data_IF_390803070799
#
_entry.id   IF_390803070799
#
_cell.length_a   1.000
_cell.length_b   1.000
_cell.length_c   1.000
_cell.angle_alpha   90.00
_cell.angle_beta   90.00
_cell.angle_gamma   90.00
#
_symmetry.space_group_name_H-M   'P 1'
#
loop_
_entity.id
_entity.type
_entity.pdbx_description
1 polymer ?
#
# COMPACT_ATOMS: atom_id res chain seq x y z
N UNK A 1 1.44 -16.84 -51.22
CA UNK A 1 1.05 -18.27 -50.38
C UNK A 1 0.64 -17.66 -49.33
N UNK A 2 -0.53 -18.04 -48.86
CA UNK A 2 -1.76 -17.99 -47.95
C UNK A 2 -1.32 -19.04 -47.08
N UNK A 3 -1.14 -18.36 -45.89
CA UNK A 3 -0.89 -19.59 -44.22
C UNK A 3 -2.04 -19.03 -43.51
N UNK A 4 -3.29 -19.85 -43.38
CA UNK A 4 -4.29 -19.94 -42.73
C UNK A 4 -4.27 -20.05 -40.97
N UNK A 5 -5.03 -19.00 -40.83
CA UNK A 5 -5.45 -18.38 -38.96
C UNK A 5 -6.41 -19.93 -38.89
N UNK A 6 -6.11 -20.66 -38.57
CA UNK A 6 -7.39 -21.51 -37.79
C UNK A 6 -8.17 -21.40 -36.73
N UNK A 7 -9.06 -20.73 -37.22
CA UNK A 7 -10.44 -20.47 -35.75
C UNK A 7 -10.79 -21.60 -35.83
N UNK A 8 -10.67 -21.93 -34.50
CA UNK A 8 -11.15 -23.48 -33.60
C UNK A 8 -12.73 -22.89 -33.37
N UNK A 9 -13.49 -24.11 -33.53
CA UNK A 9 -14.81 -23.76 -33.21
C UNK A 9 -15.35 -24.51 -31.70
N UNK A 10 -15.30 -23.80 -31.25
CA UNK A 10 -15.72 -24.96 -29.87
C UNK A 10 -16.77 -25.72 -29.69
N UNK A 11 -16.09 -27.29 -29.76
CA UNK A 11 -16.88 -28.07 -29.91
C UNK A 11 -17.66 -28.51 -28.38
N UNK A 12 -18.37 -28.54 -27.75
CA UNK A 12 -18.98 -28.82 -26.49
C UNK A 12 -18.63 -30.34 -25.64
N UNK A 13 -18.09 -30.11 -24.78
CA UNK A 13 -18.33 -31.11 -23.62
C UNK A 13 -16.34 -31.48 -23.96
N UNK A 14 -15.93 -31.77 -22.92
CA UNK A 14 -14.70 -32.30 -22.17
C UNK A 14 -13.98 -31.09 -21.74
N UNK A 15 -13.83 -31.11 -20.48
CA UNK A 15 -12.77 -30.62 -19.48
C UNK A 15 -11.82 -30.83 -19.76
N UNK A 16 -10.54 -30.25 -19.89
CA UNK A 16 -9.19 -30.39 -20.10
C UNK A 16 -9.11 -29.56 -19.01
N UNK A 17 -8.11 -29.38 -17.91
CA UNK A 17 -7.69 -29.01 -16.91
C UNK A 17 -6.90 -27.78 -17.41
N UNK A 18 -7.92 -26.51 -17.29
CA UNK A 18 -7.29 -25.38 -18.22
C UNK A 18 -6.63 -24.28 -17.18
N UNK A 19 -5.85 -23.71 -18.02
CA UNK A 19 -4.66 -22.60 -17.46
C UNK A 19 -6.24 -21.81 -16.30
N UNK A 20 -6.23 -21.32 -15.35
CA UNK A 20 -7.26 -19.85 -14.91
C UNK A 20 -6.39 -18.86 -15.74
N UNK A 21 -7.70 -18.32 -16.18
CA UNK A 21 -7.21 -16.73 -16.43
C UNK A 21 -7.66 -15.65 -15.99
N UNK A 22 -6.78 -14.48 -16.28
CA UNK A 22 -7.16 -12.99 -15.86
C UNK A 22 -7.95 -12.27 -16.71
N UNK A 23 -8.99 -11.60 -16.29
CA UNK A 23 -9.31 -10.61 -17.34
C UNK A 23 -9.06 -9.16 -16.99
N UNK A 24 -8.09 -8.73 -18.53
CA UNK A 24 -7.91 -7.50 -18.15
C UNK A 24 -8.93 -6.35 -18.63
N UNK A 25 -8.29 -4.72 -17.53
CA UNK A 25 -9.43 -4.24 -17.52
C UNK A 25 -8.77 -2.48 -17.59
N UNK A 26 -9.07 -2.02 -18.92
CA UNK A 26 -8.38 -0.57 -18.70
C UNK A 26 -9.23 0.51 -17.76
N UNK A 27 -8.28 1.74 -17.67
CA UNK A 27 -8.80 2.97 -16.60
C UNK A 27 -9.88 2.86 -16.48
N UNK A 28 -10.82 2.78 -17.52
CA UNK A 28 -12.31 2.98 -16.94
C UNK A 28 -13.15 1.73 -16.39
N UNK A 29 -12.41 0.79 -16.39
CA UNK A 29 -13.00 -0.35 -15.41
C UNK A 29 -13.77 -1.12 -16.57
N UNK A 30 -13.24 -0.62 -18.02
CA UNK A 30 -14.07 -1.93 -18.91
C UNK A 30 -12.68 -3.35 -19.54
N UNK A 31 -13.44 -4.33 -19.14
CA UNK A 31 -12.77 -5.84 -19.72
C UNK A 31 -12.63 -5.55 -20.93
N UNK A 32 -11.08 -5.78 -21.17
CA UNK A 32 -10.62 -5.94 -22.73
C UNK A 32 -9.77 -7.18 -23.16
N UNK A 33 -9.10 -7.85 -22.40
CA UNK A 33 -8.77 -8.88 -22.84
C UNK A 33 -8.83 -10.15 -21.61
N UNK A 34 -7.47 -11.03 -21.73
CA UNK A 34 -7.52 -12.52 -20.81
C UNK A 34 -5.89 -12.32 -21.01
N UNK A 35 -5.57 -12.65 -19.82
CA UNK A 35 -4.31 -13.76 -20.03
C UNK A 35 -3.96 -14.59 -18.78
N UNK A 36 -3.34 -15.75 -18.80
CA UNK A 36 -3.08 -16.94 -18.09
C UNK A 36 -2.64 -16.20 -16.32
N UNK A 37 -3.37 -16.52 -15.75
CA UNK A 37 -3.34 -15.78 -14.04
C UNK A 37 -1.53 -16.42 -13.74
N UNK A 38 -0.70 -17.13 -14.41
CA UNK A 38 0.59 -17.01 -14.07
C UNK A 38 1.78 -15.97 -14.46
N UNK A 39 1.09 -15.53 -15.50
CA UNK A 39 1.52 -14.40 -16.39
C UNK A 39 1.29 -13.32 -15.85
N UNK A 40 0.02 -13.23 -15.20
CA UNK A 40 -0.30 -11.91 -14.89
C UNK A 40 0.49 -11.21 -13.84
N UNK A 41 0.76 -11.76 -12.60
CA UNK A 41 1.59 -10.77 -11.17
C UNK A 41 2.88 -11.38 -11.23
N UNK A 42 3.75 -9.94 -12.00
CA UNK A 42 4.95 -9.83 -11.97
C UNK A 42 5.07 -8.28 -11.50
N UNK A 43 6.44 -8.15 -11.99
CA UNK A 43 6.74 -6.41 -11.74
C UNK A 43 6.02 -5.49 -12.50
N UNK A 44 5.25 -5.56 -13.26
CA UNK A 44 5.06 -4.86 -14.61
C UNK A 44 3.08 -5.80 -14.43
N UNK A 45 2.81 -6.23 -13.58
CA UNK A 45 1.44 -6.85 -13.61
C UNK A 45 0.29 -5.68 -14.20
N UNK A 46 -0.30 -5.76 -15.36
CA UNK A 46 -1.26 -4.88 -15.77
C UNK A 46 -3.01 -5.07 -14.73
N UNK A 47 -3.59 -3.75 -14.84
CA UNK A 47 -4.95 -3.57 -14.39
C UNK A 47 -5.80 -4.99 -14.85
N UNK A 48 -5.97 -5.52 -13.85
CA UNK A 48 -7.17 -7.03 -13.98
C UNK A 48 -8.21 -6.76 -13.54
N UNK A 49 -9.30 -7.90 -13.55
CA UNK A 49 -10.64 -8.05 -12.68
C UNK A 49 -10.00 -8.44 -11.69
N UNK A 50 -10.52 -8.78 -10.34
CA UNK A 50 -10.57 -9.51 -9.03
C UNK A 50 -11.66 -9.08 -8.20
N UNK A 51 -12.20 -10.02 -7.17
CA UNK A 51 -12.99 -9.66 -5.81
C UNK A 51 -12.54 -10.33 -5.02
N UNK A 52 -13.11 -9.49 -4.09
CA UNK A 52 -12.45 -9.61 -2.80
C UNK A 52 -14.15 -9.65 -1.62
N UNK A 53 -14.25 -10.80 -1.07
CA UNK A 53 -15.08 -11.58 0.05
C UNK A 53 -14.59 -11.48 1.66
N UNK A 54 -15.69 -10.81 2.22
CA UNK A 54 -15.55 -10.47 3.50
C UNK A 54 -16.94 -11.31 4.22
N UNK A 55 -16.46 -12.43 4.77
CA UNK A 55 -17.73 -13.14 4.98
C UNK A 55 -17.86 -12.91 6.73
N UNK A 56 -19.02 -12.48 6.74
CA UNK A 56 -19.88 -11.95 8.51
C UNK A 56 -21.11 -13.26 8.70
N UNK A 57 -21.24 -12.73 10.40
CA UNK A 57 -22.08 -13.96 10.69
C UNK A 57 -22.67 -12.83 11.84
N UNK A 58 -24.28 -13.34 12.13
CA UNK A 58 -25.12 -12.72 12.97
C UNK A 58 -24.66 -11.86 13.85
N UNK A 59 -23.50 -12.02 14.86
CA UNK A 59 -22.87 -11.90 16.10
C UNK A 59 -22.25 -10.69 15.91
N UNK A 60 -21.74 -10.36 14.98
CA UNK A 60 -20.99 -9.42 14.34
C UNK A 60 -19.16 -10.14 14.41
N UNK A 61 -19.15 -11.11 14.45
CA UNK A 61 -17.85 -12.04 13.77
C UNK A 61 -17.58 -11.57 11.66
N UNK A 62 -16.52 -11.86 11.75
CA UNK A 62 -15.68 -11.78 10.39
C UNK A 62 -15.07 -12.99 9.79
N UNK A 63 -14.78 -13.25 9.01
CA UNK A 63 -13.98 -14.29 8.94
C UNK A 63 -12.71 -14.10 8.34
N UNK A 64 -11.81 -14.31 9.21
CA UNK A 64 -9.94 -13.90 8.53
C UNK A 64 -9.71 -15.57 7.98
N UNK A 65 -8.47 -15.20 7.12
CA UNK A 65 -8.09 -16.64 6.71
C UNK A 65 -6.47 -16.09 6.51
N UNK A 66 -5.61 -17.06 6.58
CA UNK A 66 -3.79 -16.86 6.49
C UNK A 66 -4.12 -17.75 5.40
N UNK A 67 -3.25 -16.87 4.36
CA UNK A 67 -3.10 -17.24 3.29
C UNK A 67 -1.58 -18.85 2.92
N UNK A 68 -2.07 -19.94 2.62
CA UNK A 68 -1.56 -21.27 2.33
C UNK A 68 0.45 -20.19 2.38
N UNK A 69 1.37 -20.71 2.79
CA UNK A 69 2.87 -20.29 2.88
C UNK A 69 3.51 -20.44 1.74
N UNK A 70 2.70 -21.65 0.69
CA UNK A 70 3.50 -21.61 -0.56
C UNK A 70 2.27 -21.07 -1.89
N UNK A 71 1.81 -19.88 -1.35
CA UNK A 71 1.17 -18.55 -2.49
C UNK A 71 2.11 -17.99 -2.96
N UNK A 72 1.98 -17.76 -4.65
CA UNK A 72 3.23 -17.06 -4.93
C UNK A 72 2.91 -15.25 -4.89
N UNK A 73 1.88 -15.09 -4.04
CA UNK A 73 1.67 -13.12 -3.86
C UNK A 73 0.98 -13.77 -2.08
N UNK A 74 1.86 -12.75 -1.13
CA UNK A 74 1.54 -12.87 0.30
C UNK A 74 1.52 -13.88 0.57
N UNK A 75 2.66 -14.89 0.81
CA UNK A 75 2.70 -16.22 1.16
C UNK A 75 2.40 -15.93 2.88
N UNK A 76 1.40 -16.70 3.61
CA UNK A 76 1.02 -16.67 4.95
C UNK A 76 0.55 -15.17 5.45
N UNK A 77 0.10 -14.74 4.63
CA UNK A 77 0.00 -13.34 5.48
C UNK A 77 -2.04 -13.33 5.41
N UNK A 78 -2.25 -12.45 6.56
CA UNK A 78 -3.50 -12.79 6.98
C UNK A 78 -4.87 -11.69 5.91
N UNK A 79 -5.84 -11.86 6.21
CA UNK A 79 -6.52 -11.74 5.10
C UNK A 79 -8.18 -12.06 4.96
N UNK A 80 -8.80 -11.10 4.59
CA UNK A 80 -10.43 -11.14 4.71
C UNK A 80 -10.22 -12.45 3.95
N UNK A 81 -11.75 -12.91 3.98
CA UNK A 81 -12.04 -14.41 3.66
C UNK A 81 -11.68 -14.95 3.20
N UNK A 82 -11.61 -14.81 1.51
CA UNK A 82 -11.65 -14.88 0.03
C UNK A 82 -11.47 -13.73 -0.54
N UNK A 83 -10.67 -14.71 -1.79
CA UNK A 83 -10.06 -12.89 -2.67
C UNK A 83 -10.24 -14.30 -4.21
N UNK A 84 -10.36 -14.04 -5.19
CA UNK A 84 -9.97 -14.77 -6.48
C UNK A 84 -10.48 -13.66 -7.58
N UNK A 85 -10.32 -14.35 -8.95
CA UNK A 85 -10.38 -14.26 -10.46
C UNK A 85 -11.81 -14.67 -11.26
N UNK A 86 -12.64 -13.63 -11.29
CA UNK A 86 -13.84 -14.43 -12.19
C UNK A 86 -13.35 -14.33 -13.85
N UNK A 87 -13.96 -15.43 -13.93
CA UNK A 87 -13.91 -16.16 -15.64
C UNK A 87 -14.31 -15.31 -16.82
N UNK A 88 -14.18 -15.22 -17.98
CA UNK A 88 -14.94 -14.76 -18.65
C UNK A 88 -15.85 -15.39 -18.96
N UNK A 89 -17.27 -14.67 -18.70
CA UNK A 89 -18.37 -15.13 -18.96
C UNK A 89 -18.99 -15.40 -17.52
N UNK A 90 -18.09 -15.68 -16.52
CA UNK A 90 -18.89 -15.78 -15.16
C UNK A 90 -19.51 -14.46 -14.58
N UNK A 91 -20.54 -14.80 -13.82
CA UNK A 91 -20.89 -13.33 -13.10
C UNK A 91 -20.02 -13.82 -12.03
N UNK A 92 -19.72 -12.15 -11.28
CA UNK A 92 -19.12 -12.20 -9.39
C UNK A 92 -19.57 -12.91 -8.58
N UNK A 93 -21.51 -13.17 -8.66
CA UNK A 93 -21.83 -14.53 -7.98
C UNK A 93 -21.49 -15.71 -7.70
N UNK A 94 -20.95 -16.03 -9.41
CA UNK A 94 -20.78 -17.57 -9.23
C UNK A 94 -19.31 -17.51 -9.12
N UNK A 95 -18.26 -16.85 -9.10
CA UNK A 95 -17.26 -16.19 -8.92
C UNK A 95 -16.88 -16.51 -7.26
N UNK A 96 -17.35 -15.95 -7.03
CA UNK A 96 -17.09 -16.01 -5.70
C UNK A 96 -17.89 -17.62 -4.94
N UNK A 97 -18.98 -17.70 -5.27
CA UNK A 97 -19.44 -19.21 -4.64
C UNK A 97 -18.57 -20.57 -5.26
N UNK A 98 -17.96 -19.76 -6.38
CA UNK A 98 -17.11 -21.38 -6.69
C UNK A 98 -15.32 -21.16 -5.65
N UNK A 99 -15.12 -20.15 -5.32
CA UNK A 99 -13.83 -19.67 -4.53
C UNK A 99 -14.24 -19.94 -3.49
N UNK A 100 -15.24 -19.65 -2.83
CA UNK A 100 -16.01 -19.79 -1.32
C UNK A 100 -15.99 -21.36 -0.98
N UNK A 101 -16.23 -22.30 -2.12
CA UNK A 101 -16.29 -23.56 -2.29
C UNK A 101 -14.69 -23.76 -1.96
N UNK A 102 -14.08 -23.80 -2.83
CA UNK A 102 -13.08 -24.40 -3.29
C UNK A 102 -12.02 -23.94 -2.12
N UNK A 103 -11.82 -23.10 -1.78
CA UNK A 103 -10.58 -22.36 -0.34
C UNK A 103 -11.22 -22.75 0.48
N UNK A 104 -12.52 -22.52 1.34
CA UNK A 104 -12.88 -22.85 2.66
C UNK A 104 -14.00 -23.86 2.82
N UNK A 105 -14.21 -24.56 1.49
CA UNK A 105 -15.89 -25.75 1.64
C UNK A 105 -16.94 -24.89 1.89
N UNK A 106 -17.27 -23.59 1.92
CA UNK A 106 -18.07 -22.64 2.35
C UNK A 106 -19.20 -22.75 1.09
N UNK A 107 -21.01 -22.65 1.55
CA UNK A 107 -21.80 -22.33 0.61
C UNK A 107 -22.19 -20.92 1.05
N UNK A 108 -22.67 -20.41 0.23
CA UNK A 108 -23.26 -18.54 0.48
C UNK A 108 -24.63 -19.02 0.55
N UNK A 109 -25.29 -18.19 1.70
CA UNK A 109 -26.42 -17.97 2.04
C UNK A 109 -26.84 -16.34 1.46
N UNK A 110 -26.33 -15.71 1.21
CA UNK A 110 -26.48 -13.87 1.23
C UNK A 110 -25.24 -13.85 0.58
N UNK A 111 -24.91 -12.54 -0.54
CA UNK A 111 -24.00 -11.90 -1.46
C UNK A 111 -24.62 -10.26 -1.31
N UNK A 112 -24.26 -9.43 -0.79
CA UNK A 112 -24.19 -7.96 -1.29
C UNK A 112 -22.94 -7.65 -1.64
N UNK A 113 -22.82 -6.30 -2.79
CA UNK A 113 -21.85 -5.54 -3.06
C UNK A 113 -22.02 -4.72 -2.08
N UNK A 114 -20.82 -4.49 -1.60
CA UNK A 114 -20.80 -3.31 -0.37
C UNK A 114 -19.64 -2.07 -1.05
N UNK A 115 -18.69 -2.41 -1.86
CA UNK A 115 -18.05 -1.53 -2.69
C UNK A 115 -17.46 -1.91 -4.22
N UNK A 116 -18.34 -1.17 -4.88
CA UNK A 116 -18.48 -1.96 -6.61
C UNK A 116 -16.78 -1.25 -7.00
N UNK A 117 -16.41 -0.03 -6.62
CA UNK A 117 -14.94 0.99 -7.47
C UNK A 117 -13.89 0.19 -6.65
N UNK A 118 -13.63 -0.73 -5.82
CA UNK A 118 -12.67 -0.93 -5.07
C UNK A 118 -11.57 -1.20 -6.17
N UNK A 119 -10.54 -0.27 -6.09
CA UNK A 119 -9.57 -0.34 -7.16
C UNK A 119 -7.88 -0.20 -6.53
N UNK A 120 -7.11 -1.51 -6.76
CA UNK A 120 -5.85 -1.20 -5.95
C UNK A 120 -4.37 -1.19 -6.76
N UNK A 121 -3.69 -1.45 -6.20
CA UNK A 121 -2.16 -1.78 -6.24
C UNK A 121 -1.03 -1.55 -5.41
N UNK A 122 -0.75 -2.96 -5.21
CA UNK A 122 0.39 -3.25 -4.00
C UNK A 122 1.08 -3.64 -4.50
N UNK A 123 2.59 -3.89 -3.96
CA UNK A 123 4.04 -4.35 -4.26
C UNK A 123 4.24 -4.91 -3.62
N UNK A 124 4.16 -6.28 -3.55
CA UNK A 124 5.24 -7.24 -2.21
C UNK A 124 6.55 -6.98 -2.48
N UNK A 125 7.57 -7.17 -1.26
CA UNK A 125 8.91 -7.42 -1.19
C UNK A 125 9.79 -8.13 -2.16
N UNK A 126 9.08 -8.96 -2.77
CA UNK A 126 9.96 -9.50 -4.27
C UNK A 126 9.51 -8.29 -5.22
N UNK A 127 8.98 -7.71 -5.32
CA UNK A 127 8.60 -6.82 -6.55
C UNK A 127 7.63 -7.17 -7.36
N UNK A 128 6.95 -8.53 -7.36
CA UNK A 128 5.84 -9.05 -7.83
C UNK A 128 4.73 -7.39 -7.29
N UNK A 129 3.75 -7.43 -8.01
CA UNK A 129 2.53 -6.35 -8.13
C UNK A 129 1.13 -7.26 -8.32
N UNK A 130 0.28 -6.91 -7.41
CA UNK A 130 -1.15 -6.94 -7.38
C UNK A 130 -1.77 -5.55 -7.75
N UNK A 131 -2.31 -5.57 -8.97
CA UNK A 131 -3.26 -4.23 -9.46
C UNK A 131 -4.23 -4.34 -10.35
N UNK A 132 -5.35 -4.44 -9.48
CA UNK A 132 -6.77 -5.23 -9.49
C UNK A 132 -7.85 -4.26 -9.33
N UNK A 133 -8.92 -4.23 -10.23
CA UNK A 133 -10.22 -3.92 -10.06
C UNK A 133 -10.96 -5.23 -9.28
N UNK A 134 -10.85 -4.69 -7.70
CA UNK A 134 -11.42 -5.94 -7.08
C UNK A 134 -13.15 -5.51 -5.69
N UNK A 135 -14.01 -5.11 -6.53
CA UNK A 135 -15.02 -5.13 -5.87
C UNK A 135 -15.41 -5.95 -4.93
N UNK A 136 -15.97 -5.54 -3.27
CA UNK A 136 -15.99 -6.10 -2.55
C UNK A 136 -17.24 -6.33 -2.07
N UNK A 137 -17.33 -7.46 -1.87
CA UNK A 137 -18.51 -8.30 -1.49
C UNK A 137 -18.76 -9.15 -0.19
N UNK A 138 -19.55 -8.71 0.45
CA UNK A 138 -19.80 -9.21 1.72
C UNK A 138 -20.88 -10.32 1.95
N UNK A 139 -21.01 -11.33 2.66
CA UNK A 139 -21.45 -12.92 2.38
C UNK A 139 -21.19 -13.41 3.45
N UNK A 140 -22.56 -13.68 3.54
CA UNK A 140 -23.41 -14.76 4.76
C UNK A 140 -22.71 -16.36 4.35
N UNK A 141 -22.40 -17.02 4.96
CA UNK A 141 -22.55 -18.21 4.50
C UNK A 141 -23.29 -19.25 5.53
N UNK A 142 -23.57 -20.37 5.04
CA UNK A 142 -24.62 -21.30 6.01
C UNK A 142 -23.46 -21.57 7.10
N UNK A 143 -24.41 -22.33 8.15
CA UNK A 143 -23.83 -22.47 9.33
C UNK A 143 -23.09 -23.94 9.36
N UNK A 144 -22.76 -24.23 8.48
CA UNK A 144 -21.88 -25.95 8.11
C UNK A 144 -20.55 -25.59 8.41
N UNK A 145 -19.68 -26.68 9.67
CA UNK A 145 -18.05 -26.54 9.67
C UNK A 145 -17.20 -25.87 8.03
N UNK A 146 -16.80 -25.07 8.23
CA UNK A 146 -15.26 -25.09 7.17
C UNK A 146 -14.57 -25.94 7.20
N UNK A 147 -14.20 -25.83 6.34
CA UNK A 147 -13.19 -26.99 5.50
C UNK A 147 -12.43 -26.19 4.74
N UNK A 148 -11.20 -25.82 4.67
CA UNK A 148 -10.28 -25.12 4.06
C UNK A 148 -9.24 -25.83 3.54
N UNK A 149 -8.97 -25.82 2.04
CA UNK A 149 -7.90 -26.60 1.65
C UNK A 149 -6.64 -26.00 1.88
N UNK A 150 -6.01 -26.66 2.21
CA UNK A 150 -4.62 -26.32 2.93
C UNK A 150 -3.44 -26.17 1.56
N UNK A 151 -3.72 -26.54 0.56
CA UNK A 151 -3.51 -25.86 -0.69
C UNK A 151 -3.17 -24.18 -0.77
N UNK A 152 -4.61 -23.72 -0.27
CA UNK A 152 -4.91 -22.20 -0.30
C UNK A 152 -4.90 -21.62 0.95
N UNK A 153 -5.67 -21.88 2.09
CA UNK A 153 -5.44 -21.26 3.25
C UNK A 153 -5.05 -22.34 4.81
N UNK A 154 -4.00 -21.28 5.73
CA UNK A 154 -2.84 -22.12 6.28
C UNK A 154 -3.69 -22.12 7.58
N UNK A 155 -4.33 -21.46 7.71
CA UNK A 155 -5.23 -20.88 8.97
C UNK A 155 -6.22 -19.94 8.90
N UNK A 156 -7.72 -19.58 9.73
CA UNK A 156 -9.13 -19.52 9.72
C UNK A 156 -9.48 -19.28 10.62
N UNK A 157 -9.50 -18.21 11.47
CA UNK A 157 -10.40 -17.52 12.34
C UNK A 157 -11.29 -16.31 12.56
N UNK A 158 -12.62 -16.86 13.13
CA UNK A 158 -13.70 -15.39 13.70
C UNK A 158 -13.25 -14.86 14.45
N UNK A 159 -13.16 -13.36 13.94
CA UNK A 159 -13.32 -12.23 15.18
C UNK A 159 -13.99 -11.15 14.94
N UNK A 160 -14.22 -10.36 16.15
CA UNK A 160 -15.27 -9.42 16.19
C UNK A 160 -14.69 -8.24 15.08
N UNK A 161 -15.79 -7.90 14.41
CA UNK A 161 -15.76 -6.74 12.80
C UNK A 161 -14.68 -5.65 14.14
N UNK A 162 -14.96 -5.13 15.24
CA UNK A 162 -13.80 -4.22 15.76
C UNK A 162 -12.49 -4.14 15.96
N UNK A 163 -12.54 -5.46 16.46
CA UNK A 163 -10.77 -6.04 16.51
C UNK A 163 -10.47 -6.00 15.44
N UNK A 164 -10.71 -6.37 13.92
CA UNK A 164 -10.12 -5.98 12.54
C UNK A 164 -9.97 -4.57 12.68
N UNK A 165 -11.16 -4.33 12.83
CA UNK A 165 -10.62 -2.69 12.61
C UNK A 165 -9.49 -1.74 13.70
N UNK A 166 -9.43 -2.49 14.50
CA UNK A 166 -8.22 -1.61 15.42
C UNK A 166 -7.15 -2.89 14.95
N UNK A 167 -6.90 -3.25 14.37
CA UNK A 167 -6.05 -4.14 14.06
C UNK A 167 -5.17 -3.81 12.33
N UNK A 168 -6.29 -3.35 11.84
CA UNK A 168 -6.17 -2.64 10.67
C UNK A 168 -5.39 -0.85 10.66
N UNK A 169 -6.00 -0.85 11.72
CA UNK A 169 -5.11 0.51 12.10
C UNK A 169 -3.65 0.69 12.92
N UNK A 170 -3.94 -0.17 13.85
CA UNK A 170 -2.85 -0.23 14.52
C UNK A 170 -1.52 -1.07 14.19
N UNK A 171 -1.65 -1.96 13.25
CA UNK A 171 -0.55 -3.08 12.91
C UNK A 171 -1.09 -3.67 11.90
N UNK A 172 -1.30 -2.44 10.39
CA UNK A 172 -1.54 -2.57 8.93
C UNK A 172 -0.61 -3.93 8.32
N UNK A 173 0.70 -3.45 9.08
CA UNK A 173 1.36 -5.00 8.54
C UNK A 173 1.21 -6.28 8.36
N UNK A 174 0.50 -6.40 9.52
CA UNK A 174 -0.39 -7.44 10.24
C UNK A 174 -1.09 -8.43 9.28
N UNK A 175 -1.71 -7.59 8.19
CA UNK A 175 -2.69 -7.72 6.87
C UNK A 175 -2.11 -7.73 5.65
N UNK A 176 -3.18 -8.26 5.06
CA UNK A 176 -2.65 -8.08 3.13
C UNK A 176 -3.26 -6.51 3.04
N UNK A 177 -2.33 -5.96 2.18
CA UNK A 177 -2.75 -4.28 1.89
C UNK A 177 -4.05 -4.13 1.73
N UNK A 178 -4.50 -4.83 0.22
CA UNK A 178 -6.36 -4.92 0.07
C UNK A 178 -7.11 -4.88 1.51
N UNK A 179 -6.75 -5.55 2.19
CA UNK A 179 -7.79 -6.09 3.80
C UNK A 179 -7.69 -4.95 4.54
N UNK A 180 -6.67 -4.46 4.57
CA UNK A 180 -6.46 -3.14 5.46
C UNK A 180 -7.21 -1.69 4.66
N UNK A 181 -7.34 -1.67 3.52
CA UNK A 181 -7.94 -0.43 2.77
C UNK A 181 -9.05 -0.73 3.00
N UNK A 182 -9.27 -1.85 2.39
CA UNK A 182 -11.06 -2.45 2.20
C UNK A 182 -11.72 -2.27 4.12
N UNK A 183 -11.52 -2.61 4.68
CA UNK A 183 -11.65 -2.59 6.29
C UNK A 183 -11.66 -1.34 6.72
N UNK A 184 -10.84 0.16 6.17
CA UNK A 184 -11.21 1.40 6.26
C UNK A 184 -12.26 1.92 5.56
N UNK A 185 -12.76 1.62 3.87
CA UNK A 185 -14.07 1.85 3.65
C UNK A 185 -15.01 1.67 4.09
N UNK A 186 -15.57 -0.39 4.41
CA UNK A 186 -16.40 -1.43 5.12
C UNK A 186 -16.47 -0.22 6.50
N UNK A 187 -15.46 0.42 7.31
CA UNK A 187 -15.71 0.78 8.71
C UNK A 187 -16.56 2.22 7.66
N UNK A 188 -16.02 3.14 7.27
CA UNK A 188 -16.98 4.25 7.13
C UNK A 188 -18.39 4.02 6.15
N UNK A 189 -18.70 3.40 5.75
CA UNK A 189 -19.93 2.96 5.11
C UNK A 189 -21.52 2.34 6.80
N UNK A 190 -20.65 1.46 7.46
CA UNK A 190 -21.22 1.01 8.85
C UNK A 190 -20.29 0.44 10.19
N UNK A 191 -20.54 1.39 10.88
CA UNK A 191 -19.63 0.19 12.12
C UNK A 191 -20.31 -1.06 12.42
N UNK A 192 -21.36 -1.28 11.81
CA UNK A 192 -22.02 -2.89 12.06
C UNK A 192 -22.12 -4.07 10.54
N UNK A 193 -21.08 -4.93 10.44
CA UNK A 193 -20.95 -5.63 8.86
C UNK A 193 -22.47 -6.18 8.90
N UNK A 194 -23.18 -5.99 9.48
CA UNK A 194 -24.38 -6.67 9.33
C UNK A 194 -25.13 -5.16 8.12
N UNK A 195 -24.99 -4.61 9.02
CA UNK A 195 -25.64 -2.77 8.79
C UNK A 195 -24.96 -2.21 7.14
N UNK A 196 -23.94 -3.12 6.30
CA UNK A 196 -23.48 -2.62 5.42
C UNK A 196 -25.06 -2.58 4.17
N UNK A 197 -24.81 -1.28 3.22
CA UNK A 197 -26.07 -1.34 2.32
C UNK A 197 -25.88 -2.47 0.92
N UNK A 198 -26.44 -2.91 0.76
CA UNK A 198 -26.68 -3.67 -0.66
C UNK A 198 -26.85 -2.63 -1.11
N UNK A 199 -25.81 -2.32 -1.66
CA UNK A 199 -25.80 -1.42 -2.99
C UNK A 199 -26.60 -1.61 -4.21
N UNK A 200 -26.88 0.02 -4.66
CA UNK A 200 -28.21 -0.42 -6.27
C UNK A 200 -27.01 -1.15 -7.18
N UNK A 201 -26.01 -1.51 -7.24
CA UNK A 201 -25.68 -2.67 -8.36
C UNK A 201 -25.49 -3.90 -8.26
N UNK A 202 -26.73 -4.49 -7.10
CA UNK A 202 -27.01 -5.69 -7.05
C UNK A 202 -26.91 -6.63 -8.82
N UNK A 203 -27.45 -5.77 -9.33
CA UNK A 203 -26.95 -6.04 -11.04
C UNK A 203 -25.54 -6.53 -11.12
N UNK A 204 -24.76 -6.15 -10.91
CA UNK A 204 -23.11 -6.51 -11.24
C UNK A 204 -22.64 -7.60 -10.85
N UNK A 205 -23.62 -8.02 -9.19
CA UNK A 205 -23.17 -9.66 -9.06
C UNK A 205 -23.54 -10.62 -10.20
N UNK A 206 -24.56 -10.28 -10.75
CA UNK A 206 -25.35 -11.17 -11.66
C UNK A 206 -25.20 -11.53 -13.12
N UNK A 207 -24.29 -10.23 -13.26
CA UNK A 207 -24.04 -9.90 -14.67
C UNK A 207 -22.70 -11.08 -15.33
N UNK A 208 -23.04 -11.37 -16.02
CA UNK A 208 -21.51 -12.43 -16.53
C UNK A 208 -20.40 -11.15 -17.06
N UNK A 209 -19.48 -11.41 -16.92
CA UNK A 209 -17.88 -10.53 -17.24
C UNK A 209 -18.33 -10.35 -18.23
N UNK A 210 -18.38 -9.40 -19.02
CA UNK A 210 -18.24 -9.50 -20.62
C UNK A 210 -16.99 -8.24 -21.03
N UNK A 211 -16.61 -8.50 -22.30
CA UNK A 211 -15.69 -7.76 -23.00
C UNK A 211 -16.16 -6.40 -23.42
N UNK A 212 -15.78 -5.34 -23.23
CA UNK A 212 -16.05 -3.72 -23.60
C UNK A 212 -17.33 -3.37 -22.89
N UNK A 213 -17.79 -4.11 -22.00
CA UNK A 213 -18.99 -3.20 -21.27
C UNK A 213 -18.16 -2.72 -19.69
N UNK A 214 -18.32 -1.37 -19.29
CA UNK A 214 -17.94 -1.30 -17.89
C UNK A 214 -18.93 -1.84 -16.87
N UNK A 215 -17.39 -1.91 -15.97
CA UNK A 215 -17.95 -2.38 -14.51
C UNK A 215 -18.35 -1.49 -13.47
N UNK A 216 -17.46 -0.17 -13.85
CA UNK A 216 -17.63 1.05 -12.88
C UNK A 216 -18.10 2.63 -13.50
N UNK A 217 -18.67 3.18 -12.70
CA UNK A 217 -19.62 4.44 -13.04
C UNK A 217 -18.56 5.20 -13.00
N UNK A 218 -16.88 5.64 -13.41
CA UNK A 218 -16.17 6.54 -13.11
C UNK A 218 -14.89 6.01 -13.38
N UNK A 219 -13.86 6.90 -13.69
CA UNK A 219 -12.31 6.32 -13.57
C UNK A 219 -12.13 6.05 -12.51
N UNK A 220 -11.52 4.58 -12.15
CA UNK A 220 -10.92 3.97 -11.35
C UNK A 220 -9.58 4.64 -10.40
N UNK A 221 -10.09 4.88 -9.23
CA UNK A 221 -8.74 5.29 -8.15
C UNK A 221 -8.28 4.25 -7.76
N UNK A 222 -6.83 4.08 -8.08
CA UNK A 222 -6.13 2.48 -7.60
C UNK A 222 -5.78 3.23 -6.13
N UNK A 223 -6.05 2.62 -5.24
CA UNK A 223 -5.13 2.30 -3.98
C UNK A 223 -3.95 1.81 -3.61
N UNK A 224 -3.20 2.72 -3.16
CA UNK A 224 -1.90 2.12 -3.15
C UNK A 224 -1.52 1.61 -1.64
N UNK A 225 -0.78 0.75 -1.92
CA UNK A 225 -0.60 -0.04 -0.16
C UNK A 225 0.76 1.08 0.15
N UNK A 226 1.52 1.85 -0.32
CA UNK A 226 2.53 2.31 0.34
C UNK A 226 2.22 3.88 0.42
N UNK A 227 2.82 4.36 1.84
CA UNK A 227 2.33 5.89 2.13
C UNK A 227 3.10 6.42 1.30
N UNK A 228 2.05 7.42 1.06
CA UNK A 228 2.51 8.93 0.16
C UNK A 228 4.37 9.05 0.25
N UNK A 229 4.44 9.21 1.41
CA UNK A 229 6.54 9.06 2.09
C UNK A 229 7.09 8.18 1.42
N UNK A 230 6.61 6.99 0.76
CA UNK A 230 7.23 5.73 0.41
C UNK A 230 8.17 5.88 -0.88
N UNK A 231 7.84 6.20 -1.72
CA UNK A 231 8.72 6.91 -3.17
C UNK A 231 9.33 8.06 -2.95
N UNK A 232 9.23 8.79 -1.52
CA UNK A 232 10.10 9.78 -1.20
C UNK A 232 10.84 9.48 -0.35
N UNK A 233 11.05 8.94 0.58
CA UNK A 233 11.52 8.88 1.96
C UNK A 233 13.04 8.39 1.62
N UNK A 234 13.20 7.02 1.13
CA UNK A 234 14.66 6.71 1.28
C UNK A 234 15.32 7.24 -0.01
N UNK A 235 14.90 8.01 -1.45
CA UNK A 235 15.26 8.79 -2.26
C UNK A 235 15.72 10.42 -1.64
N UNK A 236 15.38 10.54 -1.34
CA UNK A 236 15.40 12.33 -0.05
C UNK A 236 16.64 11.85 0.40
N UNK A 237 16.42 10.68 1.13
CA UNK A 237 18.07 10.74 2.54
C UNK A 237 18.74 10.32 1.73
N UNK A 238 19.07 9.69 0.37
CA UNK A 238 20.30 9.11 0.03
C UNK A 238 20.81 10.61 -0.59
N UNK A 239 19.90 11.42 -1.34
CA UNK A 239 20.52 12.62 -1.37
C UNK A 239 20.95 13.55 -0.75
N UNK A 240 20.48 13.75 0.53
CA UNK A 240 20.63 14.67 1.61
C UNK A 240 22.19 14.05 2.15
N UNK A 241 22.05 12.89 2.38
CA UNK A 241 23.28 12.17 3.08
C UNK A 241 24.61 12.29 2.31
N UNK A 242 24.73 12.18 0.73
CA UNK A 242 25.67 12.04 -0.11
C UNK A 242 26.02 13.94 -0.36
N UNK A 243 24.70 14.96 -0.30
CA UNK A 243 25.05 16.59 -0.05
C UNK A 243 25.96 16.59 1.21
N UNK A 244 25.19 16.10 2.42
CA UNK A 244 26.24 16.66 3.41
C UNK A 244 27.51 16.49 3.79
N UNK A 245 27.52 15.02 3.36
CA UNK A 245 28.97 14.07 3.66
C UNK A 245 30.09 15.29 2.86
N UNK A 246 29.76 15.45 1.15
CA UNK A 246 30.41 16.59 0.64
C UNK A 246 30.93 17.70 1.06
N UNK A 247 29.53 18.46 2.17
CA UNK A 247 29.96 19.89 2.68
C UNK A 247 30.80 19.48 3.74
N UNK A 248 30.83 18.73 4.54
CA UNK A 248 31.16 17.73 5.83
C UNK A 248 32.74 17.89 5.67
N UNK A 249 33.29 17.15 4.46
CA UNK A 249 34.33 16.73 3.77
C UNK A 249 34.61 18.39 3.24
N UNK A 250 34.34 19.19 2.89
CA UNK A 250 34.58 20.79 2.48
C UNK A 250 34.73 21.59 3.26
N UNK A 251 34.76 21.22 4.20
CA UNK A 251 34.09 22.59 5.39
C UNK A 251 35.61 22.03 6.72
N UNK A 252 35.66 20.65 6.31
CA UNK A 252 37.28 20.23 7.07
C UNK A 252 38.36 20.01 6.44
N UNK A 253 38.21 20.69 4.89
CA UNK A 253 39.79 20.54 4.45
C UNK A 253 39.96 22.23 4.60
N UNK A 254 39.16 23.39 4.78
CA UNK A 254 39.18 24.60 5.50
C UNK A 254 39.90 24.64 6.63
N UNK A 255 39.33 23.73 7.66
CA UNK A 255 39.41 24.09 9.05
C UNK A 255 39.40 22.68 9.78
N UNK A 256 39.83 21.82 10.37
CA UNK A 256 39.25 20.36 10.90
C UNK A 256 38.62 20.69 12.17
N UNK A 257 38.19 21.82 13.07
CA UNK A 257 37.69 22.69 13.87
C UNK A 257 36.02 22.76 13.36
N UNK A 258 35.72 22.90 12.06
CA UNK A 258 34.49 23.49 11.28
C UNK A 258 34.03 21.96 11.20
N UNK A 259 34.44 20.24 11.49
CA UNK A 259 33.67 19.45 11.55
C UNK A 259 32.74 19.32 12.39
N UNK A 260 33.21 20.07 13.63
CA UNK A 260 32.38 19.48 14.91
C UNK A 260 30.68 20.76 14.54
N UNK A 261 30.76 21.44 13.60
CA UNK A 261 29.74 22.24 13.43
C UNK A 261 28.84 21.41 12.41
N UNK A 262 29.33 21.11 11.15
CA UNK A 262 28.86 20.50 10.43
C UNK A 262 28.18 19.10 10.68
N UNK A 263 29.48 18.12 11.73
CA UNK A 263 28.54 17.32 12.16
C UNK A 263 26.88 17.31 12.92
N UNK A 264 26.81 18.81 13.95
CA UNK A 264 25.40 18.58 13.86
C UNK A 264 24.90 19.11 13.58
N UNK A 265 24.79 19.50 11.97
CA UNK A 265 23.67 19.91 11.13
C UNK A 265 23.22 18.44 10.32
N UNK A 266 24.29 17.69 10.21
CA UNK A 266 24.60 16.22 9.86
C UNK A 266 23.53 15.31 10.67
N UNK A 267 23.56 15.71 12.06
CA UNK A 267 23.38 14.88 12.90
C UNK A 267 21.57 15.23 13.18
N UNK A 268 21.33 16.19 12.64
CA UNK A 268 19.82 16.71 13.02
C UNK A 268 19.48 16.36 11.84
N UNK A 269 19.69 16.12 10.71
CA UNK A 269 19.07 15.54 9.27
C UNK A 269 18.80 14.21 9.15
N UNK A 270 19.87 13.71 9.51
CA UNK A 270 20.14 12.10 9.74
C UNK A 270 18.87 11.81 10.81
N UNK A 271 18.80 12.41 11.81
CA UNK A 271 17.53 12.38 12.94
C UNK A 271 15.91 12.12 12.24
N UNK A 272 16.13 12.77 11.24
CA UNK A 272 15.18 12.87 10.62
C UNK A 272 13.84 13.80 10.72
N UNK A 273 13.01 13.75 9.85
CA UNK A 273 11.92 14.43 10.29
C UNK A 273 10.52 13.85 9.06
N UNK A 274 9.34 14.10 9.56
CA UNK A 274 8.10 13.66 8.73
C UNK A 274 8.36 13.45 7.32
N UNK A 275 8.93 14.32 7.09
CA UNK A 275 9.19 14.29 4.96
C UNK A 275 8.13 14.58 4.46
N UNK A 276 7.05 15.46 4.74
CA UNK A 276 5.94 16.08 4.57
C UNK A 276 6.13 16.65 2.79
N UNK A 277 7.17 17.60 2.99
CA UNK A 277 7.56 18.96 2.11
C UNK A 277 7.96 18.15 1.05
N UNK A 278 9.11 17.57 1.22
CA UNK A 278 9.55 16.43 0.31
C UNK A 278 8.41 15.69 -0.48
N UNK A 279 7.57 15.40 0.28
CA UNK A 279 6.53 14.79 -0.27
C UNK A 279 5.56 15.42 -1.25
N UNK A 280 4.93 16.48 -0.84
CA UNK A 280 4.63 17.65 -1.75
C UNK A 280 5.00 17.94 -2.86
N UNK A 281 6.35 18.36 -3.04
CA UNK A 281 7.14 18.94 -4.13
C UNK A 281 7.03 17.24 -4.56
N UNK A 282 6.98 15.88 -4.69
CA UNK A 282 6.92 14.71 -5.77
C UNK A 282 5.49 14.43 -5.96
N UNK A 283 4.50 14.58 -5.25
CA UNK A 283 3.06 14.39 -5.50
C UNK A 283 2.65 16.31 -6.29
N UNK A 284 3.22 17.07 -6.15
CA UNK A 284 2.56 18.11 -6.97
C UNK A 284 3.28 17.85 -8.30
N UNK A 285 4.85 17.57 -8.83
CA UNK A 285 5.35 17.53 -9.52
C UNK A 285 4.71 16.44 -10.36
N UNK A 286 4.35 15.16 -10.29
CA UNK A 286 3.16 13.92 -10.47
C UNK A 286 1.77 14.70 -10.87
N UNK A 287 1.10 15.29 -9.91
CA UNK A 287 -0.08 16.38 -10.17
C UNK A 287 -0.05 17.05 -11.65
N UNK A 288 0.66 17.40 -11.79
CA UNK A 288 1.67 18.47 -12.62
C UNK A 288 1.95 17.67 -14.19
N UNK A 289 2.03 16.30 -14.03
CA UNK A 289 1.94 15.46 -15.35
C UNK A 289 3.76 15.05 -15.69
N UNK A 290 4.16 15.38 -14.49
CA UNK A 290 5.98 14.78 -14.28
C UNK A 290 5.82 13.24 -14.34
N UNK A 291 7.01 12.38 -14.73
CA UNK A 291 6.97 10.53 -15.47
C UNK A 291 8.39 10.73 -14.64
N UNK A 292 9.23 11.47 -14.47
CA UNK A 292 10.41 11.41 -14.05
C UNK A 292 10.86 11.73 -12.28
N UNK A 293 10.41 10.77 -11.22
CA UNK A 293 10.32 10.63 -9.98
C UNK A 293 12.08 11.07 -9.67
N UNK A 294 12.95 10.59 -10.26
CA UNK A 294 14.23 11.23 -10.08
C UNK A 294 14.71 12.73 -10.38
N UNK A 295 13.77 13.02 -11.00
CA UNK A 295 14.11 14.45 -11.76
C UNK A 295 13.90 15.43 -10.44
N UNK A 296 13.06 15.29 -9.26
CA UNK A 296 12.64 15.91 -8.57
C UNK A 296 12.85 15.57 -7.33
N UNK A 297 13.53 14.56 -6.77
CA UNK A 297 14.78 14.18 -5.39
C UNK A 297 15.13 15.38 -4.84
N UNK A 298 16.19 16.11 -5.96
CA UNK A 298 17.12 17.07 -5.76
C UNK A 298 16.13 18.24 -4.92
N UNK A 299 14.92 18.83 -5.45
CA UNK A 299 14.62 19.71 -5.70
C UNK A 299 13.29 19.04 -4.22
N UNK A 300 13.17 18.21 -3.74
CA UNK A 300 12.65 17.51 -2.37
C UNK A 300 13.25 17.72 -1.54
N UNK A 301 14.60 17.52 -1.98
CA UNK A 301 15.81 17.08 -0.80
C UNK A 301 16.46 18.51 -0.10
N UNK A 302 16.55 19.70 -1.30
CA UNK A 302 16.70 21.23 -0.94
C UNK A 302 15.44 21.66 -0.14
N UNK A 303 14.04 21.15 -0.26
CA UNK A 303 13.18 21.48 0.14
C UNK A 303 13.27 21.49 1.81
N UNK A 304 13.21 19.85 2.04
CA UNK A 304 13.73 19.45 3.71
C UNK A 304 15.20 20.28 4.31
N UNK A 305 16.15 19.92 3.96
CA UNK A 305 17.19 21.08 4.15
C UNK A 305 17.09 22.65 4.46
N UNK A 306 16.42 23.21 3.97
CA UNK A 306 15.81 24.63 3.90
C UNK A 306 15.29 25.09 5.15
N UNK A 307 13.99 23.92 5.09
CA UNK A 307 13.18 23.70 6.62
C UNK A 307 14.54 23.29 7.90
N UNK A 308 15.31 22.71 7.50
CA UNK A 308 16.06 22.08 8.63
C UNK A 308 17.38 23.28 9.51
N UNK A 309 17.20 24.15 8.44
CA UNK A 309 17.69 25.64 8.44
C UNK A 309 17.25 26.31 9.24
N UNK A 310 15.90 26.59 8.86
CA UNK A 310 15.41 27.32 9.82
C UNK A 310 14.78 26.66 11.09
N UNK A 311 14.93 25.50 11.45
CA UNK A 311 14.30 24.38 12.68
C UNK A 311 15.82 25.17 13.57
N UNK A 312 16.59 25.17 13.03
CA UNK A 312 18.04 25.20 13.38
C UNK A 312 18.09 26.88 13.99
N UNK A 313 17.99 27.95 13.37
CA UNK A 313 17.60 29.59 13.64
C UNK A 313 16.43 29.46 14.82
N UNK A 314 15.37 28.53 14.71
CA UNK A 314 14.54 28.74 15.29
C UNK A 314 14.52 28.40 17.01
N UNK A 315 15.23 27.11 17.30
CA UNK A 315 15.81 26.49 18.69
C UNK A 315 16.74 27.55 19.22
N UNK A 316 17.69 28.59 18.15
CA UNK A 316 18.72 29.43 18.71
C UNK A 316 18.21 30.75 19.32
N UNK A 317 16.75 31.12 18.64
CA UNK A 317 15.63 32.53 19.01
C UNK A 317 14.98 31.56 19.73
N UNK A 318 14.42 30.80 20.16
CA UNK A 318 13.39 30.29 21.09
C UNK A 318 14.02 29.75 22.71
N UNK A 319 15.46 29.53 22.25
CA UNK A 319 16.17 28.67 23.12
C UNK A 319 15.12 27.81 23.64
N UNK A 320 15.40 27.16 22.71
CA UNK A 320 14.46 25.29 22.71
C UNK A 320 16.16 24.34 22.70
N UNK A 321 15.83 23.64 23.78
CA UNK A 321 16.84 22.57 24.68
C UNK A 321 16.92 21.61 23.59
N UNK A 322 16.10 20.43 23.26
CA UNK A 322 15.59 19.73 22.27
C UNK A 322 15.34 19.65 21.15
N UNK A 323 15.67 19.19 20.16
CA UNK A 323 15.11 18.54 18.83
C UNK A 323 15.43 17.57 18.47
N UNK A 324 14.24 16.93 17.86
CA UNK A 324 13.66 15.55 17.08
C UNK A 324 14.71 14.48 18.35
N UNK A 325 14.34 14.75 19.74
CA UNK A 325 14.52 13.35 20.48
C UNK A 325 16.23 14.09 21.01
N UNK A 326 17.06 14.91 20.51
CA UNK A 326 18.44 15.40 20.80
C UNK A 326 18.26 16.67 21.52
N UNK A 327 19.82 16.88 22.02
CA UNK A 327 19.99 18.53 22.06
C UNK A 327 19.97 19.42 21.23
N UNK A 328 19.08 20.41 21.32
CA UNK A 328 19.36 21.37 19.96
C UNK A 328 20.76 21.75 19.64
N UNK A 329 21.33 22.21 18.41
CA UNK A 329 22.81 22.20 18.08
C UNK A 329 23.08 22.93 18.77
N UNK A 330 22.60 24.52 19.56
CA UNK A 330 23.76 25.26 20.51
C UNK A 330 24.00 24.96 21.95
N UNK A 331 23.25 23.91 22.25
CA UNK A 331 23.42 23.00 23.77
C UNK A 331 24.42 22.23 23.48
N UNK A 332 24.12 21.06 22.08
CA UNK A 332 25.26 20.24 21.75
C UNK A 332 26.79 20.93 21.48
N UNK A 333 26.86 22.11 20.87
CA UNK A 333 28.27 22.47 20.66
C UNK A 333 28.52 23.54 22.19
N UNK A 334 27.70 23.65 22.66
CA UNK A 334 28.22 24.32 24.44
C UNK A 334 28.82 23.37 25.34
N UNK A 335 28.14 22.32 25.16
CA UNK A 335 28.19 20.97 25.90
C UNK A 335 29.52 20.60 25.75
N UNK A 336 29.86 20.46 24.13
CA UNK A 336 30.93 20.04 23.83
C UNK A 336 32.25 20.65 23.96
N UNK A 337 31.80 22.79 24.19
CA UNK A 337 32.95 23.39 24.42
C UNK A 337 33.42 23.49 26.02
N UNK A 338 32.12 22.92 27.34
CA UNK A 338 32.98 22.92 28.46
C UNK A 338 33.89 21.40 28.48
N UNK A 339 33.40 20.27 28.06
CA UNK A 339 33.51 19.04 28.06
C UNK A 339 35.17 19.07 27.34
N UNK A 340 35.44 19.89 26.38
CA UNK A 340 36.73 20.02 25.89
C UNK A 340 37.63 20.75 26.57
N UNK A 341 37.50 21.37 28.17
CA UNK A 341 37.79 22.74 28.57
C UNK A 341 38.45 23.59 27.92
N UNK A 342 37.97 24.28 27.09
CA UNK A 342 37.84 25.21 25.89
C UNK A 342 37.92 26.76 26.79
N UNK A 343 38.66 28.12 26.33
CA UNK A 343 38.82 29.02 26.88
C UNK A 343 37.55 29.61 26.35
N UNK A 344 36.71 30.55 27.19
CA UNK A 344 35.79 31.09 27.10
C UNK A 344 34.11 31.03 27.50
N UNK A 345 33.12 31.68 27.00
CA UNK A 345 31.28 31.48 27.10
C UNK A 345 31.26 30.25 26.41
N UNK A 346 30.85 28.74 26.80
CA UNK A 346 30.80 27.64 25.80
C UNK A 346 29.18 28.10 25.41
N UNK A 347 27.79 28.71 26.27
CA UNK A 347 26.69 29.26 25.44
C UNK A 347 27.13 29.94 24.47
N UNK A 348 27.67 30.78 24.64
CA UNK A 348 27.94 32.17 23.54
C UNK A 348 28.40 31.52 22.43
N UNK A 349 29.46 30.58 22.70
CA UNK A 349 29.84 29.67 21.55
C UNK A 349 29.05 28.51 20.70
N UNK A 350 27.85 28.35 21.52
CA UNK A 350 26.90 27.14 20.83
C UNK A 350 26.31 28.04 19.94
N UNK A 351 25.62 29.10 20.75
CA UNK A 351 25.01 30.07 19.76
C UNK A 351 25.19 30.48 18.80
N UNK A 352 26.72 30.90 18.66
CA UNK A 352 26.82 31.87 17.84
C UNK A 352 27.62 30.54 16.18
N UNK A 353 27.76 29.21 16.76
CA UNK A 353 28.43 28.01 15.68
C UNK A 353 27.03 27.51 15.48
N UNK A 354 25.69 27.37 15.96
CA UNK A 354 24.53 27.25 15.46
C UNK A 354 23.94 27.84 14.41
#
# INVERSE_FOLDING_TARGET
>A
MTTSATRTRVEEGKELGGVEHVVLVDERGCPSATIPKPDAHSSTTPLHLAFSCHVVRADGQVLLTQRAHHKPTWPGVWTNACCGHPQLGESFREAVTRRLGEELGARPVRLALAVGDFAYRAVMAGGTVEHELCPVVVVEIDDEPLRPDAAEVADHRWVPWEELVRRAAAEPASLSPWSVAQVAELAALSPSPWSWPEGPAATMLDLPVGLGRPLAAGPLRARTNGNALDPVAAPVRAVLSRFLADKVAALVAVDVGLGEVADEVRLLVEAGGKLLRPAFVHWGHRAAGGDADEAVMGPAAALELLHTFALLHDDVMDRSERRRGRPAAHVALAARHRDGNRLGDADWFGASGA
#
